data_IF_273395347959
#
_entry.id   IF_273395347959
#
_cell.length_a   1.000
_cell.length_b   1.000
_cell.length_c   1.000
_cell.angle_alpha   90.00
_cell.angle_beta   90.00
_cell.angle_gamma   90.00
#
_symmetry.space_group_name_H-M   'P 1'
#
loop_
_entity.id
_entity.type
_entity.pdbx_description
1 polymer ?
#
# COMPACT_ATOMS: atom_id res chain seq x y z
N UNK A 1 -7.97 20.14 20.38
CA UNK A 1 -8.63 19.17 19.76
C UNK A 1 -9.51 18.96 19.98
N UNK A 2 -10.20 18.88 21.23
CA UNK A 2 -11.37 18.46 21.56
C UNK A 2 -12.41 19.92 21.91
N UNK A 3 -11.79 21.36 22.16
CA UNK A 3 -12.75 21.88 22.05
C UNK A 3 -12.55 22.85 20.77
N UNK A 4 -11.80 22.24 19.44
CA UNK A 4 -11.80 22.86 18.05
C UNK A 4 -13.20 21.89 17.42
N UNK A 5 -13.26 20.23 18.25
CA UNK A 5 -14.65 18.92 17.60
C UNK A 5 -15.75 19.47 17.88
N UNK A 6 -15.71 20.24 19.41
CA UNK A 6 -17.19 20.99 19.83
C UNK A 6 -17.44 22.05 19.13
N UNK A 7 -17.24 22.85 18.36
CA UNK A 7 -16.92 23.89 17.12
C UNK A 7 -18.34 22.88 16.42
N UNK A 8 -18.11 22.10 15.86
CA UNK A 8 -18.17 21.23 14.71
C UNK A 8 -19.26 20.29 14.82
N UNK A 9 -18.74 19.46 15.57
CA UNK A 9 -19.75 18.06 15.86
C UNK A 9 -20.62 17.93 17.34
N UNK A 10 -21.93 18.01 16.87
CA UNK A 10 -22.68 17.76 17.69
C UNK A 10 -22.84 16.22 18.44
N UNK A 11 -22.40 16.12 19.53
CA UNK A 11 -22.97 14.64 20.15
C UNK A 11 -24.11 13.80 20.12
N UNK A 12 -25.28 14.49 20.13
CA UNK A 12 -26.77 14.43 19.81
C UNK A 12 -27.02 14.20 18.30
N UNK A 13 -26.36 14.04 17.51
CA UNK A 13 -26.90 13.63 15.94
C UNK A 13 -26.63 11.77 15.70
N UNK A 14 -26.79 11.83 15.19
CA UNK A 14 -26.71 10.07 14.88
C UNK A 14 -25.39 10.24 13.79
N UNK A 15 -24.54 8.95 14.03
CA UNK A 15 -23.65 8.59 13.62
C UNK A 15 -23.18 9.14 12.01
N UNK A 16 -23.63 8.86 11.08
CA UNK A 16 -23.52 9.65 9.51
C UNK A 16 -23.41 11.47 9.40
N UNK A 17 -24.20 11.78 10.76
CA UNK A 17 -24.00 13.21 10.39
C UNK A 17 -22.72 13.44 11.33
N UNK A 18 -22.24 12.85 12.09
CA UNK A 18 -21.21 13.11 12.98
C UNK A 18 -20.26 12.64 12.47
N UNK A 19 -19.96 11.58 11.41
CA UNK A 19 -18.72 11.55 10.84
C UNK A 19 -18.44 12.54 9.35
N UNK A 20 -19.84 13.00 8.82
CA UNK A 20 -19.70 14.25 7.91
C UNK A 20 -19.24 15.00 8.43
N UNK A 21 -19.77 16.05 9.94
CA UNK A 21 -19.30 16.93 10.44
C UNK A 21 -18.05 17.16 10.83
N UNK A 22 -16.92 15.79 10.98
CA UNK A 22 -15.93 15.58 11.11
C UNK A 22 -15.46 15.47 9.80
N UNK A 23 -15.62 15.42 8.90
CA UNK A 23 -14.72 15.42 7.73
C UNK A 23 -14.53 16.42 7.22
N UNK A 24 -15.84 17.60 7.32
CA UNK A 24 -15.86 18.67 7.35
C UNK A 24 -14.87 19.62 8.15
N UNK A 25 -14.68 19.18 9.54
CA UNK A 25 -13.85 19.67 10.00
C UNK A 25 -12.41 20.11 9.86
N UNK A 26 -11.97 18.79 9.50
CA UNK A 26 -10.40 18.15 8.74
C UNK A 26 -10.36 18.59 7.60
N UNK A 27 -11.30 18.53 6.65
CA UNK A 27 -10.95 18.72 4.96
C UNK A 27 -12.01 19.32 4.42
N UNK A 28 -12.48 20.13 5.23
CA UNK A 28 -13.58 21.61 4.54
C UNK A 28 -12.71 22.49 4.14
N UNK A 29 -13.16 23.05 3.13
CA UNK A 29 -12.28 24.74 2.76
C UNK A 29 -12.22 25.70 3.37
N UNK A 30 -10.83 26.06 3.87
CA UNK A 30 -10.84 27.12 4.99
C UNK A 30 -11.46 26.85 6.59
N UNK A 31 -11.21 25.07 6.86
CA UNK A 31 -11.35 24.57 8.07
C UNK A 31 -10.15 24.27 9.15
N UNK A 32 -9.22 23.23 8.19
CA UNK A 32 -8.24 22.41 8.28
C UNK A 32 -7.18 22.15 7.69
N UNK A 33 -6.18 23.15 7.06
CA UNK A 33 -5.49 22.73 5.81
C UNK A 33 -4.06 21.80 6.41
N UNK A 34 -4.44 20.47 5.59
CA UNK A 34 -3.38 19.37 5.91
C UNK A 34 -2.44 19.31 4.91
N UNK A 35 -1.09 19.47 5.59
CA UNK A 35 -0.17 19.54 4.59
C UNK A 35 0.91 17.86 4.72
N UNK A 36 0.45 17.17 3.71
CA UNK A 36 1.35 15.76 3.80
C UNK A 36 2.64 15.99 3.75
N UNK A 37 3.46 15.19 4.63
CA UNK A 37 4.97 15.28 4.79
C UNK A 37 5.42 13.84 5.36
N UNK A 38 6.60 13.12 5.20
CA UNK A 38 6.84 12.10 5.10
C UNK A 38 7.59 11.71 7.06
N UNK A 39 6.63 13.05 7.96
CA UNK A 39 7.41 12.50 9.32
C UNK A 39 6.08 12.17 10.20
N UNK A 40 6.13 10.92 10.62
CA UNK A 40 5.49 10.55 11.81
C UNK A 40 5.06 10.64 12.76
N UNK A 41 3.59 11.11 13.02
CA UNK A 41 3.79 12.30 14.40
C UNK A 41 2.39 11.37 15.36
N UNK A 42 2.95 12.03 16.43
CA UNK A 42 1.25 11.78 17.20
C UNK A 42 0.00 12.65 16.64
N UNK A 43 -1.18 12.06 17.12
CA UNK A 43 -2.29 12.42 17.14
C UNK A 43 -2.42 13.70 17.29
N UNK A 44 -2.09 14.40 18.59
CA UNK A 44 -1.96 16.11 19.20
C UNK A 44 -1.07 16.39 17.79
N UNK A 45 0.23 16.47 17.86
CA UNK A 45 1.22 16.97 17.25
C UNK A 45 0.64 17.37 15.80
N UNK A 46 -0.39 15.74 15.00
CA UNK A 46 -0.76 16.49 13.50
C UNK A 46 -1.53 16.86 13.61
N UNK A 47 -2.35 17.46 15.01
CA UNK A 47 -2.95 18.24 15.19
C UNK A 47 -2.69 19.96 15.03
N UNK A 48 -2.03 19.67 15.89
CA UNK A 48 -1.07 21.44 15.99
C UNK A 48 -0.51 21.38 14.95
N UNK A 49 0.53 20.79 14.33
CA UNK A 49 1.09 21.32 13.15
C UNK A 49 0.79 21.12 11.66
N UNK A 50 -0.88 20.74 11.85
CA UNK A 50 -1.28 20.28 10.28
C UNK A 50 -0.90 19.64 9.49
N UNK A 51 0.65 18.75 10.00
CA UNK A 51 1.23 18.04 8.86
C UNK A 51 1.15 16.15 9.55
N UNK A 52 1.37 15.84 8.51
CA UNK A 52 1.97 14.56 8.91
C UNK A 52 1.68 13.61 7.55
N UNK A 53 2.23 12.27 7.97
CA UNK A 53 2.21 11.27 6.61
C UNK A 53 0.72 10.88 6.66
N UNK A 54 0.31 9.57 5.93
CA UNK A 54 -1.23 8.93 6.18
C UNK A 54 -1.36 8.77 7.67
N UNK A 55 -0.10 7.38 8.49
CA UNK A 55 -0.45 7.10 9.87
C UNK A 55 -0.70 8.06 10.75
N UNK A 56 -0.05 9.42 10.57
CA UNK A 56 -0.62 10.83 11.58
C UNK A 56 -1.99 11.15 11.46
N UNK A 57 -2.38 10.93 9.74
CA UNK A 57 -3.84 11.90 9.69
C UNK A 57 -4.75 10.33 10.30
N UNK A 58 -4.03 9.00 9.94
CA UNK A 58 -5.06 7.96 10.40
C UNK A 58 -5.17 8.15 12.07
N UNK A 59 -4.31 8.13 12.68
CA UNK A 59 -4.23 8.20 14.28
C UNK A 59 -4.95 9.39 15.12
N UNK A 60 -4.68 10.65 13.88
CA UNK A 60 -5.59 11.99 14.70
C UNK A 60 -7.37 11.86 13.87
N UNK A 61 -7.33 11.54 12.89
CA UNK A 61 -8.58 11.05 12.49
C UNK A 61 -9.72 10.08 13.17
N UNK A 62 -8.48 8.70 13.99
CA UNK A 62 -9.70 7.86 15.03
C UNK A 62 -9.31 8.43 16.43
N UNK A 63 -8.90 9.22 16.79
CA UNK A 63 -8.59 9.97 18.14
C UNK A 63 -10.08 10.94 17.76
N UNK A 64 -10.22 11.50 17.20
CA UNK A 64 -11.18 12.97 16.52
C UNK A 64 -12.65 11.92 16.83
N UNK A 65 -12.52 10.72 16.29
CA UNK A 65 -14.00 10.12 15.83
C UNK A 65 -14.47 9.23 16.49
N UNK A 66 -13.58 8.59 17.56
CA UNK A 66 -13.98 7.86 19.03
C UNK A 66 -14.43 9.22 19.86
N UNK A 67 -13.57 10.32 19.95
CA UNK A 67 -13.77 11.41 21.08
C UNK A 67 -15.73 11.76 20.90
N UNK A 68 -15.75 11.94 19.12
CA UNK A 68 -17.53 12.27 19.24
C UNK A 68 -18.28 10.84 19.14
N UNK A 69 -17.69 10.24 19.79
CA UNK A 69 -18.62 8.55 20.23
C UNK A 69 -18.84 7.89 18.36
N UNK A 70 -17.94 7.93 17.23
CA UNK A 70 -18.28 6.80 16.12
C UNK A 70 -17.09 5.53 16.23
N UNK A 71 -17.29 4.58 15.86
CA UNK A 71 -16.63 3.64 16.15
C UNK A 71 -15.88 3.55 14.37
N UNK A 72 -14.88 4.50 15.31
CA UNK A 72 -13.42 4.32 14.18
C UNK A 72 -12.50 3.12 14.44
N UNK A 73 -12.16 2.73 13.18
CA UNK A 73 -10.93 1.48 13.41
C UNK A 73 -9.79 1.91 12.75
N UNK A 74 -8.70 1.21 13.00
CA UNK A 74 -7.59 1.45 11.72
C UNK A 74 -7.49 0.37 11.16
N UNK A 75 -7.24 0.21 9.64
CA UNK A 75 -7.49 -0.77 8.40
C UNK A 75 -6.24 -0.46 7.98
N UNK A 76 -5.43 -1.86 8.22
CA UNK A 76 -4.47 -2.13 7.02
C UNK A 76 -4.87 -2.04 5.67
N UNK A 77 -3.91 -1.41 4.66
CA UNK A 77 -4.64 -1.68 3.35
C UNK A 77 -3.33 -2.76 2.37
N UNK A 78 -3.20 -3.56 2.10
CA UNK A 78 -2.62 -4.79 1.46
C UNK A 78 -2.29 -4.29 0.34
N UNK A 79 -1.23 -2.97 -0.14
CA UNK A 79 -0.64 -2.68 -1.40
C UNK A 79 -0.02 -3.58 -1.90
N UNK A 80 -0.18 -3.89 -3.11
CA UNK A 80 0.76 -4.81 -4.03
C UNK A 80 1.93 -4.22 -3.83
N UNK A 81 3.35 -5.07 -3.80
CA UNK A 81 4.22 -4.38 -3.96
C UNK A 81 5.06 -3.31 -4.74
N UNK A 82 5.23 -2.54 -5.04
CA UNK A 82 6.28 -1.89 -5.92
C UNK A 82 7.17 -2.34 -6.38
N UNK A 83 7.51 -3.70 -7.42
CA UNK A 83 9.02 -4.07 -7.60
C UNK A 83 9.89 -3.26 -8.52
N UNK A 84 9.67 -1.90 -9.26
CA UNK A 84 10.99 -1.42 -9.50
C UNK A 84 11.55 -1.00 -8.75
N UNK A 85 11.76 -0.79 -7.51
CA UNK A 85 12.99 -0.62 -6.57
C UNK A 85 14.33 -1.40 -6.85
N UNK A 86 15.51 -1.35 -7.61
CA UNK A 86 16.46 -1.71 -7.93
C UNK A 86 17.41 -1.50 -6.59
N UNK A 87 17.42 -1.65 -5.03
CA UNK A 87 18.03 -1.23 -4.04
C UNK A 87 18.46 -2.65 -3.25
N UNK A 88 19.77 -2.41 -2.26
CA UNK A 88 20.02 -3.21 -1.60
C UNK A 88 19.38 -3.44 -0.15
N UNK A 89 18.16 -2.42 0.04
CA UNK A 89 17.55 -2.94 1.21
C UNK A 89 15.80 -2.24 0.86
N UNK A 90 14.78 -3.54 0.87
CA UNK A 90 13.58 -3.03 0.97
C UNK A 90 13.01 -2.25 2.10
N UNK A 91 12.57 -1.25 2.25
CA UNK A 91 11.38 -0.81 3.08
C UNK A 91 10.31 -0.78 2.50
N UNK A 92 9.30 -1.65 3.26
CA UNK A 92 8.17 -1.94 3.34
C UNK A 92 7.42 -0.96 3.81
N UNK A 93 6.71 0.05 2.98
CA UNK A 93 5.88 0.89 4.05
C UNK A 93 4.27 -0.20 3.56
N UNK A 94 3.87 -0.53 4.66
CA UNK A 94 2.28 -0.49 4.48
C UNK A 94 1.39 1.21 4.83
N UNK A 95 0.23 1.00 4.13
CA UNK A 95 -0.73 1.56 4.15
C UNK A 95 -1.83 1.33 5.23
N UNK A 96 -1.94 2.23 6.01
CA UNK A 96 -3.02 2.48 6.90
C UNK A 96 -3.98 3.29 6.97
N UNK A 97 -5.22 3.37 6.74
CA UNK A 97 -6.68 4.02 6.49
C UNK A 97 -7.25 3.64 8.15
N UNK A 98 -8.91 4.47 7.66
CA UNK A 98 -9.79 4.34 9.00
C UNK A 98 -10.87 3.83 8.36
N UNK A 99 -11.12 2.63 8.91
CA UNK A 99 -12.80 2.27 9.05
C UNK A 99 -13.88 2.09 9.96
N UNK A 100 -15.08 3.16 10.07
CA UNK A 100 -15.86 3.62 10.50
C UNK A 100 -16.83 3.04 10.19
N UNK A 101 -17.58 2.04 11.43
CA UNK A 101 -18.63 1.31 11.22
C UNK A 101 -20.06 2.34 11.74
N UNK A 102 -20.48 2.71 10.81
CA UNK A 102 -21.78 3.70 11.29
C UNK A 102 -23.48 2.50 11.45
N UNK A 103 -23.43 1.45 11.68
CA UNK A 103 -24.40 0.40 11.80
C UNK A 103 -25.40 0.14 10.78
N UNK A 104 -26.32 -0.59 11.18
CA UNK A 104 -27.34 -0.98 10.20
C UNK A 104 -28.25 -0.22 9.58
N UNK A 105 -27.96 0.94 9.43
CA UNK A 105 -29.04 1.89 9.25
C UNK A 105 -29.48 2.07 7.59
N UNK A 106 -30.68 2.78 7.45
CA UNK A 106 -30.78 3.27 5.73
C UNK A 106 -29.88 4.12 4.95
N UNK A 107 -28.97 4.38 5.72
CA UNK A 107 -27.94 5.35 5.37
C UNK A 107 -26.77 4.81 6.02
N UNK A 108 -26.64 3.59 6.65
CA UNK A 108 -25.66 2.85 7.46
C UNK A 108 -24.68 2.39 6.54
N UNK A 109 -23.39 1.99 7.05
CA UNK A 109 -23.26 0.55 6.35
C UNK A 109 -21.37 1.47 6.71
N UNK A 110 -20.30 0.60 6.51
CA UNK A 110 -19.05 0.92 6.86
C UNK A 110 -18.28 2.00 5.29
N UNK A 111 -17.67 2.73 6.26
CA UNK A 111 -17.14 4.03 5.63
C UNK A 111 -15.59 3.77 5.56
N UNK A 112 -14.89 3.76 4.40
CA UNK A 112 -13.40 3.75 4.34
C UNK A 112 -13.19 5.52 4.68
N UNK A 113 -12.06 5.87 5.59
CA UNK A 113 -11.80 7.37 5.31
C UNK A 113 -9.76 7.47 5.33
N UNK A 114 -9.46 7.58 3.93
CA UNK A 114 -8.24 7.14 3.45
C UNK A 114 -7.27 8.70 3.10
N UNK A 115 -6.66 9.11 3.88
CA UNK A 115 -5.74 10.44 3.14
C UNK A 115 -4.95 10.99 2.54
N UNK A 116 -4.64 9.27 1.65
CA UNK A 116 -3.91 8.97 0.28
C UNK A 116 -4.73 8.68 -1.10
N UNK A 117 -5.54 10.07 -1.16
CA UNK A 117 -6.62 9.32 -1.87
C UNK A 117 -5.83 9.17 -3.93
N UNK A 118 -4.99 9.28 -3.86
CA UNK A 118 -3.91 8.95 -5.17
C UNK A 118 -3.83 7.85 -5.79
N UNK A 119 -3.22 6.97 -5.02
CA UNK A 119 -3.23 5.54 -5.09
C UNK A 119 -3.54 4.59 -4.95
N UNK A 120 -4.92 4.50 -4.26
CA UNK A 120 -5.53 3.40 -3.91
C UNK A 120 -7.11 2.85 -4.72
N UNK A 121 -6.47 1.61 -5.03
CA UNK A 121 -7.88 1.29 -5.93
C UNK A 121 -8.69 0.47 -4.80
N UNK A 122 -10.27 0.27 -5.08
CA UNK A 122 -11.12 -0.06 -3.88
C UNK A 122 -11.03 -1.96 -4.06
N UNK A 123 -10.13 -2.21 -5.31
CA UNK A 123 -9.98 -3.89 -5.39
C UNK A 123 -8.78 -3.92 -3.92
N UNK A 124 -8.19 -3.09 -3.30
CA UNK A 124 -7.07 -4.06 -2.89
C UNK A 124 -7.53 -4.33 -1.31
N UNK A 125 -6.78 -5.66 -0.92
CA UNK A 125 -7.54 -6.14 0.48
C UNK A 125 -7.05 -5.03 1.49
N UNK A 126 -7.80 -5.02 2.08
CA UNK A 126 -8.16 -4.78 3.91
C UNK A 126 -8.57 -5.66 5.27
N UNK A 127 -7.42 -5.05 6.13
CA UNK A 127 -7.97 -5.54 7.14
C UNK A 127 -8.11 -4.61 8.41
N UNK A 128 -9.04 -4.89 9.07
CA UNK A 128 -8.98 -4.08 10.28
C UNK A 128 -8.60 -4.84 11.09
N UNK A 129 -7.25 -3.46 12.25
CA UNK A 129 -6.37 -4.45 12.58
C UNK A 129 -6.76 -3.47 14.33
N UNK A 130 -5.93 -4.41 14.95
CA UNK A 130 -6.25 -3.64 16.72
C UNK A 130 -5.47 -2.13 17.31
N UNK A 131 -5.46 -1.52 17.93
CA UNK A 131 -4.73 -0.42 18.24
C UNK A 131 -3.09 -0.83 18.57
N UNK A 132 -3.14 -1.89 18.96
CA UNK A 132 -1.76 -2.51 19.29
C UNK A 132 -1.19 -2.96 17.70
N UNK A 133 -1.74 -2.87 16.86
CA UNK A 133 -1.35 -3.18 15.74
C UNK A 133 -0.85 -1.84 15.22
N UNK A 134 -2.08 -1.24 15.49
CA UNK A 134 -1.33 0.61 14.89
C UNK A 134 -0.56 1.36 15.55
N UNK A 135 -0.38 1.10 16.72
CA UNK A 135 1.35 1.56 17.76
C UNK A 135 2.44 0.70 17.02
N UNK A 136 2.53 -0.68 16.78
CA UNK A 136 3.49 -0.52 16.58
C UNK A 136 3.88 -0.40 14.71
N UNK A 137 3.08 -0.07 14.33
CA UNK A 137 3.24 0.87 12.82
C UNK A 137 3.86 2.23 13.12
N UNK A 138 3.44 2.92 13.80
CA UNK A 138 4.00 4.18 14.73
C UNK A 138 5.33 4.00 15.04
N UNK A 139 5.41 3.09 16.19
CA UNK A 139 7.02 2.95 16.59
C UNK A 139 8.24 2.55 15.25
N UNK A 140 7.94 1.63 14.55
CA UNK A 140 8.26 0.86 13.51
C UNK A 140 8.63 2.01 12.31
N UNK A 141 7.71 3.34 12.42
CA UNK A 141 7.95 4.29 11.19
C UNK A 141 8.93 5.09 12.07
N UNK A 142 8.96 5.76 13.22
CA UNK A 142 9.92 6.12 14.23
C UNK A 142 11.22 5.65 13.91
N UNK A 143 11.28 4.38 13.82
CA UNK A 143 12.45 3.26 14.05
C UNK A 143 12.79 3.57 12.45
N UNK A 144 12.33 3.77 11.36
CA UNK A 144 13.02 3.41 10.01
C UNK A 144 13.62 5.00 9.79
N UNK A 145 12.77 6.27 10.46
CA UNK A 145 13.46 8.14 10.42
C UNK A 145 14.17 7.97 11.11
N UNK A 146 14.73 7.48 12.43
CA UNK A 146 16.48 7.63 12.95
C UNK A 146 16.79 6.65 12.39
N UNK A 147 16.73 5.90 12.22
CA UNK A 147 17.62 4.72 11.33
C UNK A 147 18.06 5.22 9.93
N UNK A 148 17.16 5.84 9.02
CA UNK A 148 17.39 7.00 8.43
C UNK A 148 18.59 8.17 8.44
N UNK A 149 18.13 8.54 9.89
CA UNK A 149 19.04 9.82 10.19
C UNK A 149 20.35 9.24 10.99
N UNK A 150 20.56 8.50 10.77
CA UNK A 150 21.71 7.33 11.29
C UNK A 150 21.70 7.56 12.71
N UNK A 151 20.64 8.13 13.81
CA UNK A 151 20.06 7.65 14.92
C UNK A 151 20.07 5.95 15.88
N UNK A 152 21.09 5.70 15.14
CA UNK A 152 20.92 3.54 15.65
C UNK A 152 20.63 3.31 16.70
N UNK A 153 21.33 4.19 18.26
CA UNK A 153 20.27 3.95 19.26
C UNK A 153 18.87 4.13 19.44
N UNK A 154 18.30 5.15 18.88
CA UNK A 154 17.15 5.45 18.98
C UNK A 154 16.29 4.59 18.24
N UNK A 155 16.64 4.06 16.73
CA UNK A 155 15.81 3.38 15.80
C UNK A 155 15.73 1.76 16.41
N UNK A 156 16.86 1.76 17.16
CA UNK A 156 16.62 -0.39 17.87
C UNK A 156 15.82 -0.10 19.06
N UNK A 157 15.56 1.36 19.79
CA UNK A 157 14.36 1.22 20.84
C UNK A 157 13.07 1.16 20.19
N UNK A 158 13.16 2.40 19.29
CA UNK A 158 11.91 2.39 18.53
C UNK A 158 11.42 0.75 17.93
N UNK A 159 12.06 0.12 17.23
CA UNK A 159 11.50 -1.21 16.58
C UNK A 159 12.00 -2.07 17.42
N UNK A 160 12.20 -2.17 18.90
CA UNK A 160 11.63 -2.92 20.26
C UNK A 160 10.11 -2.38 20.60
N UNK A 161 9.95 -1.33 20.59
CA UNK A 161 9.10 -0.89 20.86
C UNK A 161 7.90 -1.29 20.62
N UNK A 162 7.97 -0.96 18.74
CA UNK A 162 7.13 -1.86 18.14
C UNK A 162 6.80 -3.29 17.82
N UNK A 163 7.90 -4.22 18.37
CA UNK A 163 8.02 -5.27 18.67
C UNK A 163 6.84 -5.56 19.75
N UNK A 164 6.96 -4.97 20.75
CA UNK A 164 6.34 -5.26 21.97
C UNK A 164 4.72 -4.61 22.02
N UNK A 165 4.85 -3.74 21.16
CA UNK A 165 3.20 -3.32 20.98
C UNK A 165 2.91 -4.55 20.09
N UNK A 166 3.12 -5.01 19.21
CA UNK A 166 2.43 -6.34 18.95
C UNK A 166 4.03 -7.41 18.09
N UNK A 167 4.53 -8.55 18.61
CA UNK A 167 5.04 -8.92 17.98
C UNK A 167 4.82 -10.03 17.10
N UNK A 168 3.58 -10.20 16.61
CA UNK A 168 3.34 -10.33 15.11
C UNK A 168 3.42 -9.28 14.40
N UNK A 169 3.94 -8.30 13.92
CA UNK A 169 4.32 -7.66 13.29
C UNK A 169 5.58 -7.75 12.56
N UNK A 170 5.39 -7.75 11.53
CA UNK A 170 6.94 -8.67 10.66
C UNK A 170 7.80 -7.71 10.38
N UNK A 171 7.41 -6.62 9.50
CA UNK A 171 8.15 -5.44 9.41
C UNK A 171 9.04 -4.82 10.29
N UNK A 172 8.38 -4.64 11.25
CA UNK A 172 9.61 -4.23 12.89
C UNK A 172 10.55 -5.07 13.00
N UNK A 173 10.52 -6.35 12.71
CA UNK A 173 11.70 -8.15 12.60
C UNK A 173 12.44 -7.74 11.53
N UNK A 174 11.79 -7.52 10.83
CA UNK A 174 12.58 -7.20 9.46
C UNK A 174 13.43 -5.72 9.35
N UNK A 175 13.08 -4.64 9.27
CA UNK A 175 14.04 -3.51 10.00
C UNK A 175 15.12 -3.48 10.92
N UNK A 176 14.48 -4.31 11.91
CA UNK A 176 15.52 -4.92 12.72
C UNK A 176 16.35 -5.22 12.88
N UNK A 177 16.43 -6.41 10.98
CA UNK A 177 17.48 -7.12 10.61
C UNK A 177 18.53 -6.25 9.87
N UNK A 178 17.92 -5.20 9.45
CA UNK A 178 18.14 -4.39 8.57
C UNK A 178 19.13 -3.15 9.53
N UNK A 179 18.74 -2.97 10.68
CA UNK A 179 19.70 -2.15 11.52
C UNK A 179 20.83 -2.93 11.85
N UNK A 180 20.50 -4.30 12.26
CA UNK A 180 21.57 -5.29 12.64
C UNK A 180 22.90 -4.97 11.63
N UNK A 181 22.41 -5.24 10.51
CA UNK A 181 22.95 -5.85 9.86
C UNK A 181 24.16 -4.51 9.08
N UNK A 182 23.18 -3.51 9.09
CA UNK A 182 24.20 -2.29 8.87
C UNK A 182 25.33 -1.61 10.00
N UNK A 183 24.68 -2.23 11.21
CA UNK A 183 25.81 -2.17 12.25
C UNK A 183 27.15 -3.17 11.78
N UNK A 184 27.01 -4.33 11.41
CA UNK A 184 27.84 -5.03 11.13
C UNK A 184 27.83 -6.49 12.06
N UNK A 185 26.23 -6.55 12.38
CA UNK A 185 25.63 -7.51 13.53
C UNK A 185 25.08 -8.31 12.80
N UNK A 186 25.76 -9.28 11.76
CA UNK A 186 25.55 -10.21 11.19
C UNK A 186 24.29 -11.49 11.99
N UNK A 187 24.94 -12.16 12.50
CA UNK A 187 24.21 -12.89 13.24
C UNK A 187 22.79 -12.57 13.71
N UNK A 188 22.49 -11.22 14.81
CA UNK A 188 21.72 -10.78 15.11
C UNK A 188 20.50 -10.50 13.34
N UNK A 189 20.98 -9.85 13.11
CA UNK A 189 20.35 -9.65 11.42
C UNK A 189 19.63 -11.07 11.05
N UNK A 190 20.37 -12.06 10.76
CA UNK A 190 19.95 -13.07 10.82
C UNK A 190 18.75 -13.92 11.33
N UNK A 191 19.20 -13.38 12.84
CA UNK A 191 18.10 -14.06 14.07
C UNK A 191 17.15 -13.29 13.25
N UNK A 192 16.92 -11.87 13.77
CA UNK A 192 15.71 -11.01 13.13
C UNK A 192 14.68 -11.40 11.90
N UNK A 193 15.86 -11.34 10.89
CA UNK A 193 14.75 -12.41 9.65
C UNK A 193 14.39 -13.62 9.53
N UNK A 194 14.63 -14.07 10.34
CA UNK A 194 14.17 -15.70 10.94
C UNK A 194 13.16 -15.59 11.74
N UNK A 195 12.87 -14.68 13.13
CA UNK A 195 11.91 -14.25 13.38
C UNK A 195 10.90 -13.77 12.39
N UNK A 196 10.97 -12.76 11.60
CA UNK A 196 10.21 -12.50 10.80
C UNK A 196 9.37 -13.19 10.10
N UNK A 197 10.25 -14.55 9.38
CA UNK A 197 9.33 -15.56 8.85
C UNK A 197 8.73 -16.72 9.36
N UNK A 198 9.29 -16.95 10.56
CA UNK A 198 8.67 -17.39 11.31
C UNK A 198 7.31 -17.10 11.32
N UNK A 199 6.79 -15.86 12.06
CA UNK A 199 5.34 -15.66 11.39
C UNK A 199 5.01 -15.54 10.59
N UNK A 200 5.42 -15.12 9.15
CA UNK A 200 4.78 -14.75 7.83
C UNK A 200 6.33 -16.04 6.90
N UNK A 201 5.77 -16.81 6.63
CA UNK A 201 6.72 -17.63 6.26
C UNK A 201 6.90 -17.65 4.53
N UNK A 202 5.91 -16.24 4.22
CA UNK A 202 6.42 -15.86 2.76
C UNK A 202 6.49 -14.07 2.59
N UNK A 203 7.25 -13.85 3.75
CA UNK A 203 7.86 -12.27 3.51
C UNK A 203 8.95 -12.27 3.35
N UNK A 204 8.51 -11.46 1.90
CA UNK A 204 9.16 -11.53 0.94
C UNK A 204 10.98 -10.10 1.28
N UNK A 205 10.52 -9.17 2.06
CA UNK A 205 11.68 -8.78 2.67
C UNK A 205 12.44 -9.37 3.25
N UNK A 206 12.15 -10.10 4.17
CA UNK A 206 12.99 -10.99 4.95
C UNK A 206 13.76 -11.96 4.32
N UNK A 207 13.08 -12.63 3.16
CA UNK A 207 13.95 -13.60 2.05
C UNK A 207 14.48 -12.81 1.44
N UNK A 208 14.57 -11.34 0.78
CA UNK A 208 15.09 -11.01 -0.01
C UNK A 208 16.55 -9.92 0.71
N UNK A 209 16.34 -9.78 2.27
CA UNK A 209 17.58 -9.37 2.84
C UNK A 209 18.64 -10.83 3.51
N UNK A 210 17.97 -11.74 3.93
CA UNK A 210 18.44 -12.75 4.20
C UNK A 210 19.22 -13.62 2.98
N UNK A 211 18.92 -13.33 1.17
CA UNK A 211 19.61 -13.37 0.43
C UNK A 211 21.02 -12.75 0.12
N UNK A 212 20.70 -11.51 0.37
CA UNK A 212 21.93 -10.32 0.24
C UNK A 212 23.07 -10.79 1.20
N UNK A 213 22.11 -11.16 2.67
CA UNK A 213 23.53 -11.27 3.70
C UNK A 213 23.78 -12.47 3.50
N UNK A 214 23.50 -13.80 2.89
CA UNK A 214 24.38 -14.53 2.74
C UNK A 214 24.88 -14.39 1.53
N UNK A 215 24.97 -13.42 0.49
CA UNK A 215 25.58 -13.27 -0.62
C UNK A 215 26.69 -12.36 -0.35
N UNK A 216 26.70 -11.68 0.86
CA UNK A 216 27.82 -11.10 1.34
C UNK A 216 28.62 -11.93 2.36
N UNK A 217 28.35 -13.03 2.84
CA UNK A 217 28.93 -14.09 3.65
C UNK A 217 29.69 -15.23 2.67
N UNK A 218 29.35 -15.11 1.03
CA UNK A 218 29.82 -15.84 0.17
C UNK A 218 28.92 -17.27 0.32
N UNK A 219 28.16 -17.43 0.92
CA UNK A 219 27.43 -18.93 1.10
C UNK A 219 26.22 -18.77 -0.53
N UNK A 220 26.77 -18.36 -1.34
CA UNK A 220 25.98 -18.69 -2.55
C UNK A 220 25.03 -19.45 -3.05
N UNK A 221 24.84 -20.63 -2.51
CA UNK A 221 23.57 -21.73 -2.40
C UNK A 221 22.45 -20.90 -1.65
N UNK A 222 22.69 -20.71 -0.31
CA UNK A 222 21.50 -20.17 0.41
C UNK A 222 20.91 -18.88 -0.41
N UNK A 223 21.95 -18.15 -0.63
CA UNK A 223 21.17 -16.90 -1.15
C UNK A 223 20.56 -16.77 -2.49
N UNK A 224 20.94 -18.04 -3.16
CA UNK A 224 20.26 -18.57 -4.27
C UNK A 224 18.95 -19.32 -3.99
N UNK A 225 18.94 -20.09 -2.67
CA UNK A 225 17.39 -20.43 -2.83
C UNK A 225 16.67 -19.69 -1.74
N UNK A 226 16.65 -18.51 -1.33
CA UNK A 226 16.21 -17.33 -0.98
C UNK A 226 15.38 -16.70 -1.93
N UNK A 227 16.69 -16.36 -3.36
CA UNK A 227 16.54 -15.54 -4.33
C UNK A 227 15.10 -16.43 -5.16
N UNK A 228 15.22 -17.49 -5.41
CA UNK A 228 14.17 -18.36 -6.26
C UNK A 228 13.27 -18.52 -5.28
N UNK A 229 12.88 -18.44 -3.95
CA UNK A 229 11.56 -18.66 -3.43
C UNK A 229 11.03 -17.23 -3.73
N UNK A 230 11.59 -15.94 -3.33
CA UNK A 230 11.56 -14.88 -3.59
C UNK A 230 10.65 -14.37 -5.18
N UNK A 231 11.82 -15.14 -5.99
CA UNK A 231 11.01 -14.92 -7.47
C UNK A 231 9.70 -15.77 -7.40
N UNK A 232 9.68 -17.17 -7.36
CA UNK A 232 8.61 -18.05 -7.06
C UNK A 232 7.36 -17.32 -6.56
N UNK A 233 7.21 -16.35 -5.72
CA UNK A 233 6.09 -15.48 -4.90
C UNK A 233 5.76 -14.58 -5.87
N UNK A 234 6.95 -14.01 -6.19
CA UNK A 234 6.43 -12.86 -6.94
C UNK A 234 5.94 -13.34 -8.31
N UNK A 235 6.30 -14.29 -9.05
CA UNK A 235 5.82 -14.58 -9.85
C UNK A 235 4.06 -15.21 -9.90
N UNK A 236 3.70 -15.60 -8.54
CA UNK A 236 2.45 -16.26 -8.38
C UNK A 236 1.11 -14.79 -8.26
N UNK A 237 1.91 -13.77 -8.24
CA UNK A 237 1.66 -12.21 -7.81
C UNK A 237 0.75 -11.44 -9.17
N UNK A 238 -0.28 -11.47 -8.92
CA UNK A 238 -1.10 -10.92 -10.34
C UNK A 238 -0.31 -9.49 -10.95
N UNK A 239 -0.38 -8.80 -9.98
CA UNK A 239 0.01 -7.60 -9.97
C UNK A 239 1.90 -7.37 -10.49
N UNK A 240 2.45 -8.22 -9.90
CA UNK A 240 3.75 -8.51 -10.72
C UNK A 240 3.83 -8.95 -11.98
N UNK A 241 2.93 -9.94 -12.43
CA UNK A 241 2.75 -10.09 -14.02
C UNK A 241 2.65 -9.53 -14.45
N UNK A 242 1.09 -8.54 -13.95
CA UNK A 242 1.19 -7.01 -14.77
C UNK A 242 2.50 -6.39 -15.29
N UNK A 243 3.01 -6.04 -14.14
CA UNK A 243 4.47 -5.16 -14.26
C UNK A 243 5.21 -5.60 -15.79
N UNK A 244 5.37 -7.16 -15.37
CA UNK A 244 6.61 -7.60 -16.44
C UNK A 244 5.58 -7.84 -17.94
N UNK A 245 4.23 -7.83 -17.81
CA UNK A 245 3.16 -7.25 -19.16
C UNK A 245 3.99 -6.21 -19.29
N UNK A 246 3.87 -4.93 -18.65
CA UNK A 246 4.11 -3.71 -19.10
C UNK A 246 5.22 -3.54 -19.82
N UNK A 247 6.36 -4.17 -19.00
CA UNK A 247 7.84 -4.31 -19.41
C UNK A 247 7.73 -4.76 -21.12
N UNK A 248 7.51 -5.88 -21.15
CA UNK A 248 6.98 -6.64 -22.39
C UNK A 248 6.60 -5.97 -23.77
N UNK A 249 5.61 -5.08 -23.57
CA UNK A 249 4.93 -4.42 -23.90
C UNK A 249 5.51 -2.77 -24.23
N UNK A 250 6.44 -2.43 -23.56
CA UNK A 250 7.07 -1.51 -23.48
C UNK A 250 8.50 -2.12 -24.40
N UNK A 251 9.42 -3.00 -24.61
CA UNK A 251 10.19 -3.69 -25.42
C UNK A 251 9.81 -4.20 -26.94
N UNK A 252 7.95 -4.00 -27.16
CA UNK A 252 7.44 -4.64 -28.34
C UNK A 252 7.39 -6.33 -28.36
N UNK A 253 7.74 -7.18 -27.47
CA UNK A 253 6.84 -8.75 -27.01
C UNK A 253 5.87 -8.69 -26.24
N UNK A 254 4.79 -8.43 -27.39
CA UNK A 254 3.68 -8.12 -27.08
C UNK A 254 3.00 -10.07 -26.73
N UNK A 255 3.68 -10.84 -27.38
CA UNK A 255 3.03 -12.26 -26.93
C UNK A 255 3.54 -12.36 -25.61
N UNK A 256 4.83 -12.16 -24.71
CA UNK A 256 5.36 -12.21 -23.87
C UNK A 256 4.21 -11.80 -22.71
N UNK A 257 4.01 -10.44 -23.13
CA UNK A 257 3.03 -9.91 -22.17
C UNK A 257 1.80 -10.51 -21.96
N UNK A 258 1.05 -11.01 -23.55
CA UNK A 258 -0.67 -11.34 -22.99
C UNK A 258 0.03 -12.54 -22.64
N UNK A 259 0.46 -13.51 -22.37
CA UNK A 259 1.05 -14.40 -21.48
C UNK A 259 0.89 -13.99 -20.27
N UNK A 260 1.92 -13.29 -19.82
CA UNK A 260 1.77 -12.22 -18.59
C UNK A 260 0.07 -11.90 -17.98
N UNK A 261 -0.58 -11.36 -18.43
CA UNK A 261 -1.79 -10.77 -18.81
C UNK A 261 -2.77 -11.98 -18.17
N UNK A 262 -2.73 -13.25 -18.86
CA UNK A 262 -3.70 -13.59 -19.19
C UNK A 262 -3.37 -14.40 -17.86
N UNK A 263 -2.24 -15.11 -16.92
CA UNK A 263 -1.71 -15.57 -15.71
C UNK A 263 -2.65 -14.14 -14.76
N UNK A 264 -2.67 -13.16 -14.88
CA UNK A 264 -2.89 -11.98 -14.16
C UNK A 264 -4.31 -11.60 -14.09
N UNK A 265 -4.76 -11.89 -15.17
CA UNK A 265 -6.39 -11.64 -15.29
C UNK A 265 -7.41 -13.44 -14.62
N UNK A 266 -6.59 -14.29 -15.12
CA UNK A 266 -6.96 -15.66 -14.29
C UNK A 266 -7.03 -15.56 -12.63
N UNK A 267 -6.06 -15.19 -11.99
CA UNK A 267 -5.71 -15.00 -10.77
C UNK A 267 -6.68 -13.46 -9.99
N UNK A 268 -6.90 -12.08 -10.80
CA UNK A 268 -7.39 -11.37 -10.05
C UNK A 268 -8.38 -11.10 -11.50
N UNK A 269 -9.58 -11.30 -11.94
CA UNK A 269 -10.06 -10.79 -12.63
C UNK A 269 -11.49 -9.33 -12.91
N UNK A 270 -10.81 -8.78 -11.63
CA UNK A 270 -11.75 -7.55 -11.12
C UNK A 270 -10.52 -6.35 -11.32
N UNK A 271 -9.32 -6.40 -11.88
CA UNK A 271 -8.35 -5.01 -12.10
C UNK A 271 -8.75 -4.46 -13.82
N UNK A 272 -9.08 -3.53 -13.99
CA UNK A 272 -9.68 -2.99 -15.54
C UNK A 272 -8.07 -2.92 -16.04
N UNK A 273 -7.07 -2.73 -15.36
CA UNK A 273 -5.37 -1.90 -16.23
C UNK A 273 -5.69 -3.56 -16.82
N UNK A 274 -5.67 -4.84 -16.31
CA UNK A 274 -5.10 -5.66 -16.91
C UNK A 274 -5.78 -5.95 -18.45
N UNK A 275 -6.82 -5.75 -18.36
CA UNK A 275 -7.88 -5.41 -19.67
C UNK A 275 -7.61 -4.85 -20.58
N UNK A 276 -7.32 -3.30 -20.33
CA UNK A 276 -6.69 -2.17 -20.53
C UNK A 276 -5.36 -2.46 -21.25
N UNK A 277 -4.34 -3.28 -20.83
CA UNK A 277 -3.01 -3.71 -21.31
C UNK A 277 -3.55 -4.41 -22.51
N UNK A 278 -3.99 -5.39 -22.30
CA UNK A 278 -4.84 -6.91 -22.59
C UNK A 278 -5.09 -5.99 -24.53
N UNK A 279 -6.14 -5.67 -24.27
CA UNK A 279 -5.97 -4.73 -25.30
C UNK A 279 -5.37 -3.81 -26.06
N UNK A 280 -4.36 -3.15 -25.83
CA UNK A 280 -3.34 -2.22 -26.08
C UNK A 280 -2.42 -3.36 -26.94
N UNK A 281 -2.38 -4.61 -26.17
CA UNK A 281 -1.20 -5.70 -26.92
C UNK A 281 -2.12 -6.50 -28.19
N UNK A 282 -3.51 -6.44 -28.17
CA UNK A 282 -4.17 -7.02 -29.19
C UNK A 282 -3.65 -5.78 -30.51
N UNK A 283 -3.75 -4.60 -30.34
CA UNK A 283 -4.21 -3.52 -31.05
C UNK A 283 -3.04 -3.40 -31.76
N UNK A 284 -1.48 -3.51 -31.04
CA UNK A 284 -0.32 -3.29 -31.65
C UNK A 284 0.21 -4.63 -32.51
N UNK A 285 -0.53 -5.38 -31.94
CA UNK A 285 -0.62 -7.11 -33.12
C UNK A 285 -1.30 -6.66 -34.23
N UNK A 286 -1.69 -5.89 -34.33
CA UNK A 286 -3.14 -5.67 -35.95
C UNK A 286 -4.40 -6.12 -35.76
N UNK A 287 -4.91 -6.83 -34.82
CA UNK A 287 -6.02 -7.87 -34.76
C UNK A 287 -7.14 -6.19 -33.60
N UNK A 288 -7.54 -5.63 -34.69
CA UNK A 288 -8.79 -4.54 -34.06
C UNK A 288 -9.61 -5.41 -33.31
N UNK A 289 -9.98 -6.32 -33.22
CA UNK A 289 -11.31 -6.94 -33.02
C UNK A 289 -11.35 -7.37 -31.65
N UNK A 290 -10.00 -8.07 -31.11
CA UNK A 290 -9.78 -8.53 -30.15
C UNK A 290 -9.26 -7.64 -29.10
N UNK A 291 -8.65 -6.32 -29.34
CA UNK A 291 -8.11 -5.49 -29.18
C UNK A 291 -9.93 -4.56 -28.61
N UNK A 292 -11.07 -4.51 -29.34
CA UNK A 292 -12.31 -3.54 -28.79
C UNK A 292 -12.58 -4.49 -28.16
N UNK A 293 -13.01 -6.01 -28.13
CA UNK A 293 -13.50 -6.71 -26.86
C UNK A 293 -12.91 -6.44 -25.92
N UNK A 294 -11.72 -6.74 -25.72
CA UNK A 294 -10.52 -6.72 -24.17
C UNK A 294 -10.79 -4.63 -24.01
N UNK A 295 -10.76 -3.91 -24.17
CA UNK A 295 -11.31 -2.48 -24.23
C UNK A 295 -12.75 -2.58 -23.45
N UNK A 296 -13.63 -3.03 -24.31
CA UNK A 296 -14.93 -3.01 -23.47
C UNK A 296 -15.10 -4.08 -22.05
N UNK A 297 -14.46 -5.09 -22.05
CA UNK A 297 -14.43 -5.41 -20.72
C UNK A 297 -13.30 -4.48 -20.10
N UNK A 298 -12.49 -3.81 -20.17
CA UNK A 298 -12.16 -3.11 -18.81
C UNK A 298 -12.76 -1.58 -18.68
N UNK A 299 -13.92 -1.12 -19.61
CA UNK A 299 -14.58 0.19 -19.08
C UNK A 299 -16.00 -0.36 -18.52
N UNK A 300 -16.12 -2.04 -18.38
CA UNK A 300 -16.96 -2.61 -17.58
C UNK A 300 -16.97 -2.86 -16.23
N UNK A 301 -15.41 -3.23 -15.80
CA UNK A 301 -14.80 -3.43 -14.63
C UNK A 301 -14.39 -2.20 -14.27
N UNK A 302 -14.04 -0.94 -15.01
CA UNK A 302 -13.73 0.25 -14.11
C UNK A 302 -14.86 0.91 -13.37
N UNK A 303 -14.62 0.83 -12.27
CA UNK A 303 -15.29 1.46 -10.86
C UNK A 303 -15.94 3.20 -11.33
N UNK A 304 -14.90 3.90 -11.81
CA UNK A 304 -14.88 5.22 -11.77
C UNK A 304 -14.89 5.22 -13.47
N UNK A 305 -15.90 6.66 -13.90
CA UNK A 305 -16.18 6.82 -14.87
C UNK A 305 -15.10 7.85 -15.52
N UNK A 306 -14.37 8.40 -14.55
CA UNK A 306 -12.89 9.19 -15.28
C UNK A 306 -11.98 7.66 -15.70
N UNK A 307 -11.73 6.96 -14.80
CA UNK A 307 -11.02 5.23 -15.58
C UNK A 307 -11.50 5.24 -16.80
N UNK A 308 -12.84 4.83 -17.30
CA UNK A 308 -13.62 4.74 -18.48
C UNK A 308 -13.27 5.73 -19.09
N UNK A 309 -13.44 6.63 -19.05
CA UNK A 309 -13.19 7.82 -20.16
C UNK A 309 -11.77 7.82 -20.85
N UNK A 310 -10.70 7.49 -20.31
CA UNK A 310 -9.31 7.42 -19.53
C UNK A 310 -8.90 6.50 -20.62
N UNK A 311 -9.65 5.02 -20.36
CA UNK A 311 -9.15 4.01 -21.65
C UNK A 311 -9.78 4.46 -22.99
N UNK A 312 -10.88 4.89 -23.23
CA UNK A 312 -11.66 5.21 -24.40
C UNK A 312 -11.16 6.05 -25.48
N UNK A 313 -10.12 7.13 -24.26
CA UNK A 313 -9.64 8.28 -25.06
C UNK A 313 -8.18 7.96 -25.77
N UNK A 314 -7.86 6.71 -24.57
CA UNK A 314 -6.39 6.41 -25.03
C UNK A 314 -6.52 5.00 -26.23
N UNK A 315 -7.43 4.68 -26.08
CA UNK A 315 -7.66 3.37 -27.44
C UNK A 315 -7.82 4.49 -28.78
N UNK A 316 -8.65 5.35 -28.93
CA UNK A 316 -9.47 6.38 -29.80
C UNK A 316 -7.86 6.74 -30.31
N UNK A 317 -6.96 7.35 -29.02
CA UNK A 317 -5.92 7.98 -29.55
C UNK A 317 -4.59 7.11 -30.76
N UNK A 318 -4.31 5.60 -30.11
CA UNK A 318 -3.82 5.14 -31.04
C UNK A 318 -4.09 4.13 -31.80
N UNK A 319 -5.67 3.83 -32.07
CA UNK A 319 -6.09 3.58 -33.27
C UNK A 319 -5.92 4.14 -34.83
N UNK A 320 -6.14 5.88 -33.96
CA UNK A 320 -5.85 6.90 -35.10
C UNK A 320 -4.17 7.12 -35.48
N UNK A 321 -3.28 6.72 -34.53
CA UNK A 321 -2.07 7.12 -34.84
C UNK A 321 -1.69 5.77 -35.83
N UNK A 322 -2.12 5.05 -35.55
CA UNK A 322 -1.73 3.69 -35.98
C UNK A 322 -2.89 3.66 -38.29
N UNK A 323 -3.29 4.45 -38.04
CA UNK A 323 -4.09 4.67 -39.39
C UNK A 323 -3.57 5.37 -39.91
N UNK A 324 -2.53 6.38 -39.71
CA UNK A 324 -1.71 7.40 -40.18
C UNK A 324 -0.72 6.65 -40.85
N UNK A 325 -0.13 5.55 -40.13
CA UNK A 325 1.86 5.03 -40.49
C UNK A 325 1.34 3.72 -41.94
N UNK A 326 0.19 3.57 -42.34
CA UNK A 326 -0.05 2.64 -43.61
C UNK A 326 -0.19 4.04 -44.89
#
# INVERSE_FOLDING_TARGET
>A
MIAYLDQYVNRNHGHTARLRRLLYAIMGEGTFDLVYDDITRTAIKTFENQQGNCLSFTNMFVAMARNVGLDARFQEVLIPPDWSIEGSSFIFSQHINVHVDLGSGYLGGDQIIDFNMYDFRDTYEREVVSDSRARAHYFNNIGVERMLAGETTLAFANFRQSIREDDSFTPAWANLGILNRREGLENYAEVAYYKALEIDPVNLVAMSNLASLYEQQGKLEMAEQYRSRVMSHRMRNPYFRYQLARTAFEEGDYDSSIDHLDYAIRRKNDDDQFYSLMSLNYLMKGDRSSAQDWMRQAEEIAEKDSDKQRYHNKFEMMVRDGANSD
#
